data_IF_389877817009
#
_entry.id   IF_389877817009
#
_cell.length_a   1.000
_cell.length_b   1.000
_cell.length_c   1.000
_cell.angle_alpha   90.00
_cell.angle_beta   90.00
_cell.angle_gamma   90.00
#
_symmetry.space_group_name_H-M   'P 1'
#
loop_
_entity.id
_entity.type
_entity.pdbx_description
1 polymer ?
#
# COMPACT_ATOMS: atom_id res chain seq x y z
N UNK A 1 -9.00 -7.93 -10.00
CA UNK A 1 -7.95 -7.56 -9.69
C UNK A 1 -8.29 -6.29 -8.43
N UNK A 2 -7.73 -6.16 -7.63
CA UNK A 2 -8.19 -5.46 -6.49
C UNK A 2 -6.96 -4.34 -6.31
N UNK A 3 -7.65 -3.40 -6.76
CA UNK A 3 -6.30 -1.87 -6.21
C UNK A 3 -6.65 -0.84 -5.67
N UNK A 4 -6.62 -0.44 -4.89
CA UNK A 4 -6.17 0.88 -3.69
C UNK A 4 -5.53 2.13 -4.36
N UNK A 5 -6.53 2.97 -4.37
CA UNK A 5 -5.79 4.38 -4.38
C UNK A 5 -6.31 5.97 -4.23
N UNK A 6 -4.98 6.19 -3.69
CA UNK A 6 -5.44 7.84 -2.90
C UNK A 6 -6.47 8.35 -3.45
N UNK A 7 -7.82 8.83 -2.69
CA UNK A 7 -8.43 10.48 -3.41
C UNK A 7 -7.23 11.04 -3.77
N UNK A 8 -5.93 11.77 -2.93
CA UNK A 8 -5.09 12.89 -3.11
C UNK A 8 -4.34 12.84 -4.22
N UNK A 9 -3.93 13.80 -5.39
CA UNK A 9 -3.44 13.23 -6.18
C UNK A 9 -2.16 14.49 -6.33
N UNK A 10 -0.89 14.03 -7.11
CA UNK A 10 -0.01 15.18 -7.15
C UNK A 10 -0.03 14.98 -8.55
N UNK A 11 0.63 16.69 -9.00
CA UNK A 11 0.76 16.55 -10.67
C UNK A 11 2.65 15.14 -11.10
N UNK A 12 2.40 14.72 -11.80
CA UNK A 12 4.03 14.13 -12.61
C UNK A 12 4.47 14.56 -13.55
N UNK A 13 5.21 15.22 -13.37
CA UNK A 13 6.04 16.03 -14.83
C UNK A 13 6.69 14.79 -15.68
N UNK A 14 6.90 14.08 -15.40
CA UNK A 14 7.59 12.63 -16.00
C UNK A 14 6.07 11.64 -16.28
N UNK A 15 5.35 12.25 -16.19
CA UNK A 15 3.68 11.08 -16.65
C UNK A 15 3.08 12.30 -17.46
N UNK A 16 3.19 13.37 -16.81
CA UNK A 16 2.42 14.62 -17.66
C UNK A 16 0.90 14.37 -17.26
N UNK A 17 0.92 14.33 -15.74
CA UNK A 17 -0.46 14.20 -15.52
C UNK A 17 -0.71 13.77 -14.01
N UNK A 18 -2.04 13.59 -13.68
CA UNK A 18 -2.23 13.82 -12.11
C UNK A 18 -1.70 12.50 -11.56
N UNK A 19 -1.09 11.95 -10.33
CA UNK A 19 -1.10 10.42 -10.32
C UNK A 19 -1.52 10.42 -9.10
N UNK A 20 -2.14 9.35 -8.07
CA UNK A 20 -2.40 9.16 -6.67
C UNK A 20 -1.38 9.52 -5.83
N UNK A 21 -1.70 9.89 -4.93
CA UNK A 21 -0.47 9.70 -3.90
C UNK A 21 0.19 8.27 -3.38
N UNK A 22 -1.01 7.62 -3.25
CA UNK A 22 -0.34 6.51 -2.25
C UNK A 22 -1.14 5.25 -3.28
N UNK A 23 -0.79 4.19 -3.85
CA UNK A 23 -1.31 2.89 -4.59
C UNK A 23 -1.00 1.50 -3.47
N UNK A 24 -1.92 0.89 -3.90
CA UNK A 24 -2.06 -0.41 -3.16
C UNK A 24 -2.27 -1.49 -4.12
N UNK A 25 -1.88 -2.25 -4.78
CA UNK A 25 -2.48 -3.84 -4.97
C UNK A 25 -2.12 -4.92 -4.37
N UNK A 26 -3.52 -5.47 -4.13
CA UNK A 26 -3.44 -6.55 -3.50
C UNK A 26 -2.97 -8.00 -3.51
N UNK A 27 -3.06 -7.90 -5.35
CA UNK A 27 -2.65 -9.38 -5.60
C UNK A 27 -0.71 -9.44 -5.09
N UNK A 28 -0.26 -8.71 -5.47
CA UNK A 28 1.30 -8.55 -5.52
C UNK A 28 1.74 -7.70 -4.21
N UNK A 29 0.73 -7.46 -3.41
CA UNK A 29 0.92 -6.67 -2.10
C UNK A 29 2.15 -5.38 -2.28
N UNK A 30 1.96 -4.94 -3.17
CA UNK A 30 3.42 -3.59 -3.40
C UNK A 30 2.41 -2.47 -2.88
N UNK A 31 2.76 -1.38 -2.08
CA UNK A 31 2.63 -0.05 -2.33
C UNK A 31 3.77 0.80 -2.64
N UNK A 32 3.05 1.69 -3.45
CA UNK A 32 3.61 2.91 -3.97
C UNK A 32 2.85 4.02 -3.84
N UNK A 33 3.98 5.10 -3.46
CA UNK A 33 4.20 5.99 -2.85
C UNK A 33 4.67 7.00 -4.14
N UNK A 34 4.14 8.18 -4.46
CA UNK A 34 4.50 9.22 -5.23
C UNK A 34 5.14 10.68 -4.07
N UNK A 35 6.63 10.48 -4.44
CA UNK A 35 7.14 11.58 -3.57
C UNK A 35 7.37 13.01 -4.01
N UNK A 36 6.91 13.74 -3.85
CA UNK A 36 6.65 15.12 -4.13
C UNK A 36 7.64 15.77 -4.26
N UNK A 37 8.50 15.73 -3.42
CA UNK A 37 9.83 16.15 -3.08
C UNK A 37 10.71 16.20 -4.15
N UNK A 38 10.92 14.54 -4.27
CA UNK A 38 12.18 14.14 -5.34
C UNK A 38 11.28 14.18 -6.99
N UNK A 39 9.73 14.16 -7.00
CA UNK A 39 9.18 14.04 -8.22
C UNK A 39 9.57 12.69 -8.73
N UNK A 40 9.15 11.28 -7.92
CA UNK A 40 9.57 10.01 -8.35
C UNK A 40 8.77 9.42 -7.49
N UNK A 41 8.33 7.89 -7.79
CA UNK A 41 7.39 6.77 -7.18
C UNK A 41 8.37 5.87 -6.97
N UNK A 42 8.19 5.60 -5.22
CA UNK A 42 8.77 4.57 -4.70
C UNK A 42 7.40 3.45 -4.13
N UNK A 43 8.34 2.64 -4.12
CA UNK A 43 7.15 1.19 -4.40
C UNK A 43 8.18 0.43 -3.45
N UNK A 44 7.16 -0.73 -1.88
CA UNK A 44 7.84 -1.55 -1.61
C UNK A 44 6.89 -2.70 -1.43
N UNK A 45 7.63 -3.99 -1.68
CA UNK A 45 6.91 -5.35 -2.02
C UNK A 45 6.62 -6.05 -0.94
N UNK A 46 6.19 -6.39 -0.19
CA UNK A 46 6.00 -7.26 0.92
C UNK A 46 5.40 -8.76 0.20
N UNK A 47 6.47 -9.61 0.56
CA UNK A 47 6.11 -11.20 0.27
C UNK A 47 6.04 -12.60 1.24
N UNK A 48 5.68 -11.67 2.43
CA UNK A 48 4.89 -12.91 3.85
C UNK A 48 3.55 -13.31 3.35
N UNK A 49 3.78 -14.70 3.18
CA UNK A 49 2.58 -15.07 2.77
C UNK A 49 1.32 -14.81 3.95
N UNK A 50 1.53 -14.63 5.36
CA UNK A 50 0.43 -13.87 5.93
C UNK A 50 -0.20 -12.56 5.54
N UNK A 51 0.79 -11.85 5.48
CA UNK A 51 0.19 -10.29 4.73
C UNK A 51 -0.44 -10.80 3.47
N UNK A 52 -0.03 -11.14 2.32
CA UNK A 52 -0.60 -11.50 1.23
C UNK A 52 -1.99 -12.19 1.78
N UNK A 53 -1.90 -13.48 2.53
CA UNK A 53 -3.31 -13.65 2.54
C UNK A 53 -4.31 -13.05 3.64
N UNK A 54 -3.64 -12.26 4.33
CA UNK A 54 -4.43 -11.29 5.12
C UNK A 54 -5.47 -9.88 4.38
N UNK A 55 -4.56 -9.38 3.68
CA UNK A 55 -5.13 -9.12 2.61
C UNK A 55 -6.39 -8.66 1.62
N UNK A 56 -5.66 -10.27 0.91
CA UNK A 56 -6.47 -10.87 0.29
C UNK A 56 -8.44 -10.95 1.04
N UNK A 57 -7.90 -11.44 2.59
CA UNK A 57 -9.47 -11.30 3.04
C UNK A 57 -9.65 -9.92 3.34
N UNK A 58 -9.36 -9.10 3.80
CA UNK A 58 -9.27 -7.66 4.12
C UNK A 58 -9.99 -7.28 2.62
N UNK A 59 -9.67 -7.53 1.98
CA UNK A 59 -10.27 -6.86 0.39
C UNK A 59 -11.50 -7.52 0.02
N UNK A 60 -11.66 -8.90 0.61
CA UNK A 60 -12.81 -9.29 0.20
C UNK A 60 -13.86 -8.91 1.23
N UNK A 61 -13.56 -8.54 2.66
CA UNK A 61 -14.38 -8.47 3.61
C UNK A 61 -14.17 -7.33 4.37
N UNK A 62 -13.54 -6.46 3.82
CA UNK A 62 -13.23 -5.26 4.56
C UNK A 62 -12.93 -3.99 4.08
N UNK A 63 -13.18 -4.06 2.37
CA UNK A 63 -12.39 -3.26 1.48
C UNK A 63 -12.41 -1.81 1.89
N UNK A 64 -12.92 -0.73 2.87
CA UNK A 64 -13.37 0.40 3.14
C UNK A 64 -12.06 0.62 4.25
N UNK A 65 -12.18 -0.27 4.92
CA UNK A 65 -10.67 -0.20 5.48
C UNK A 65 -9.11 -0.22 4.95
N UNK A 66 -9.23 -0.81 4.12
CA UNK A 66 -7.73 -0.66 2.67
C UNK A 66 -7.68 0.83 2.46
N UNK A 67 -9.50 0.81 2.05
CA UNK A 67 -9.04 2.33 0.71
C UNK A 67 -8.59 3.39 2.22
N UNK A 68 -9.68 3.53 3.31
CA UNK A 68 -8.91 4.42 4.10
C UNK A 68 -7.87 4.68 4.67
N UNK A 69 -6.56 3.20 4.79
CA UNK A 69 -5.30 3.64 4.78
C UNK A 69 -4.87 4.31 3.86
N UNK A 70 -5.42 3.83 3.20
CA UNK A 70 -4.42 4.32 1.17
C UNK A 70 -4.85 5.92 1.25
N UNK A 71 -5.93 6.17 1.43
CA UNK A 71 -6.10 7.49 1.59
C UNK A 71 -5.54 8.72 2.56
N UNK A 72 -5.36 7.47 3.61
CA UNK A 72 -4.84 8.48 5.06
C UNK A 72 -3.39 8.51 4.62
N UNK A 73 -2.60 7.53 3.69
CA UNK A 73 -1.20 7.60 3.77
C UNK A 73 -0.54 6.44 4.81
N UNK A 74 -1.28 5.65 5.46
CA UNK A 74 -1.19 4.62 6.72
C UNK A 74 -0.59 3.98 6.06
N UNK A 75 -1.31 3.03 4.86
CA UNK A 75 -1.10 2.07 4.24
C UNK A 75 0.39 0.84 4.55
N UNK A 76 1.31 1.54 4.36
CA UNK A 76 2.76 1.62 4.52
C UNK A 76 3.09 1.04 6.11
N UNK A 77 2.38 1.94 6.47
CA UNK A 77 3.07 1.88 8.12
C UNK A 77 2.14 0.46 8.61
N UNK A 78 1.09 0.76 8.24
CA UNK A 78 0.30 -0.67 8.45
C UNK A 78 0.68 -1.71 8.45
N UNK A 79 1.37 -2.14 7.24
CA UNK A 79 2.01 -3.31 6.83
C UNK A 79 3.45 -3.47 7.13
N UNK A 80 4.24 -2.52 7.49
CA UNK A 80 4.96 -2.88 8.27
C UNK A 80 5.10 -3.04 9.75
N UNK A 81 3.93 -2.59 10.30
CA UNK A 81 3.98 -2.79 11.66
C UNK A 81 3.24 -5.10 11.55
N UNK A 82 2.57 -5.07 10.70
CA UNK A 82 1.94 -6.06 10.53
C UNK A 82 3.60 -7.16 10.12
N UNK A 83 4.30 -6.96 9.32
CA UNK A 83 5.42 -7.65 9.09
C UNK A 83 6.58 -7.60 10.12
N UNK A 84 6.46 -6.82 11.01
CA UNK A 84 7.56 -6.60 12.65
C UNK A 84 6.44 -7.87 13.29
N UNK A 85 4.87 -7.76 13.06
CA UNK A 85 4.81 -8.59 14.18
C UNK A 85 4.86 -10.08 13.66
N UNK A 86 5.08 -10.67 12.51
CA UNK A 86 4.86 -11.93 11.82
C UNK A 86 6.48 -12.13 12.44
N UNK A 87 7.71 -11.25 12.34
CA UNK A 87 8.89 -11.36 12.05
C UNK A 87 9.40 -11.81 13.89
N UNK A 88 8.38 -11.30 14.12
CA UNK A 88 8.53 -11.57 16.05
C UNK A 88 8.35 -12.67 16.37
N UNK A 89 6.95 -13.47 15.19
CA UNK A 89 6.10 -14.83 16.23
C UNK A 89 7.61 -15.84 15.45
N UNK A 90 8.30 -15.36 14.33
CA UNK A 90 8.92 -16.35 13.65
C UNK A 90 10.05 -16.62 14.49
N UNK A 91 10.73 -15.36 14.93
CA UNK A 91 11.79 -15.05 15.67
C UNK A 91 12.08 -15.67 17.32
N UNK A 92 10.69 -16.31 17.39
CA UNK A 92 10.58 -16.80 18.98
C UNK A 92 10.25 -18.91 18.55
#
# INVERSE_FOLDING_TARGET
MSRYKSEHTAYSPLKKKYVPLWRLDTNIVTVTHFNTDTQTEESKTYNTDFIRYHLHFSDSHCPDMLRRLVNEGKIMKYLDDMELKVNDVISR
#
